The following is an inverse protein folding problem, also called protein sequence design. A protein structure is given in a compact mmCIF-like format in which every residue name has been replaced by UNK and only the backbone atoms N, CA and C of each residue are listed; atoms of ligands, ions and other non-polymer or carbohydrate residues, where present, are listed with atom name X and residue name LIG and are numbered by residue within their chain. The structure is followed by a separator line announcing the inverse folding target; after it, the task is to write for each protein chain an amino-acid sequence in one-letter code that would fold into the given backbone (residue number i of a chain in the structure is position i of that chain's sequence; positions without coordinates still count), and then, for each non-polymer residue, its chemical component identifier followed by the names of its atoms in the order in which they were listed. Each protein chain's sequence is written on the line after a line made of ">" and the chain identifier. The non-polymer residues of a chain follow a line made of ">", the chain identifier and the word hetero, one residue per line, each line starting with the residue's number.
data_IF_316963794123
#
_entry.id   IF_316963794123
#
_cell.length_a   1.000
_cell.length_b   1.000
_cell.length_c   1.000
_cell.angle_alpha   90.00
_cell.angle_beta   90.00
_cell.angle_gamma   90.00
#
_symmetry.space_group_name_H-M   'P 1'
#
loop_
_entity.id
_entity.type
_entity.pdbx_description
1 polymer ?
#
# COMPACT_ATOMS: atom_id res chain seq x y z
N UNK A 1 25.14 8.70 -37.97
CA UNK A 1 24.02 8.90 -39.37
C UNK A 1 22.64 8.45 -39.05
N UNK A 2 22.69 6.74 -38.89
CA UNK A 2 21.01 6.34 -38.88
C UNK A 2 20.37 7.08 -37.46
N UNK A 3 21.32 7.33 -36.39
CA UNK A 3 20.50 7.87 -35.12
C UNK A 3 19.95 9.02 -34.72
N UNK A 4 20.81 10.26 -35.98
CA UNK A 4 20.98 11.68 -35.97
C UNK A 4 19.59 11.58 -37.18
N UNK A 5 19.23 11.02 -37.62
CA UNK A 5 17.96 11.06 -39.02
C UNK A 5 16.86 10.09 -37.96
N UNK A 6 16.59 9.48 -37.31
CA UNK A 6 15.46 9.19 -36.45
C UNK A 6 15.22 10.05 -35.23
N UNK A 7 16.60 11.01 -34.77
CA UNK A 7 16.08 11.82 -33.98
C UNK A 7 15.57 12.85 -35.03
N UNK A 8 15.62 13.16 -35.68
CA UNK A 8 15.19 14.26 -36.98
C UNK A 8 13.64 13.86 -37.01
N UNK A 9 13.46 13.03 -37.21
CA UNK A 9 12.44 12.27 -37.60
C UNK A 9 11.41 12.65 -36.20
N UNK A 10 11.63 11.76 -34.84
CA UNK A 10 11.23 11.47 -33.76
C UNK A 10 10.83 12.92 -33.11
N UNK A 11 11.57 14.49 -33.53
CA UNK A 11 11.45 15.76 -33.50
C UNK A 11 10.01 16.40 -34.17
N UNK A 12 9.93 16.03 -35.40
CA UNK A 12 8.77 16.33 -36.25
C UNK A 12 7.65 15.89 -35.86
N UNK A 13 7.67 14.53 -35.16
CA UNK A 13 5.97 13.57 -34.69
C UNK A 13 5.49 14.84 -33.94
N UNK A 14 4.61 14.69 -33.92
CA UNK A 14 3.48 15.69 -32.90
C UNK A 14 3.40 15.74 -31.82
N UNK A 15 3.90 15.94 -30.48
CA UNK A 15 3.38 16.12 -29.02
C UNK A 15 2.86 15.09 -28.97
N UNK A 16 1.49 15.27 -29.22
CA UNK A 16 0.23 13.83 -29.14
C UNK A 16 0.43 12.94 -29.23
N UNK A 17 0.88 12.45 -30.49
CA UNK A 17 1.28 10.97 -30.96
C UNK A 17 2.93 10.77 -30.52
N UNK A 18 3.75 11.58 -30.36
CA UNK A 18 4.87 11.21 -29.20
C UNK A 18 4.66 10.64 -27.70
N UNK A 19 3.76 11.53 -27.20
CA UNK A 19 3.11 10.89 -26.10
C UNK A 19 2.52 9.87 -25.57
N UNK A 20 1.53 9.25 -26.74
CA UNK A 20 0.72 8.23 -27.01
C UNK A 20 1.42 6.67 -27.21
N UNK A 21 2.72 7.13 -28.10
CA UNK A 21 3.86 6.15 -28.34
C UNK A 21 4.25 5.74 -27.12
N UNK A 22 4.79 6.65 -26.38
CA UNK A 22 5.88 6.59 -25.23
C UNK A 22 4.88 5.72 -23.88
N UNK A 23 3.81 6.19 -24.12
CA UNK A 23 2.72 5.46 -23.00
C UNK A 23 1.95 3.99 -23.27
N UNK A 24 1.55 3.95 -24.27
CA UNK A 24 1.53 2.63 -25.37
C UNK A 24 2.70 1.77 -25.19
N UNK A 25 3.93 2.15 -25.13
CA UNK A 25 5.15 1.65 -24.86
C UNK A 25 5.20 0.81 -23.74
N UNK A 26 4.97 1.28 -22.51
CA UNK A 26 5.47 1.68 -20.93
C UNK A 26 4.06 0.44 -20.55
N UNK A 27 4.41 -0.38 -19.37
CA UNK A 27 3.94 -1.38 -18.85
C UNK A 27 2.86 -0.74 -17.72
N UNK A 28 1.78 -0.86 -18.01
CA UNK A 28 0.59 -0.50 -16.79
C UNK A 28 0.91 -1.08 -15.32
N UNK A 29 0.39 -0.65 -14.68
CA UNK A 29 0.39 -1.23 -12.60
C UNK A 29 -0.60 -0.71 -12.23
N UNK A 30 -1.01 -1.81 -11.41
CA UNK A 30 -2.48 -1.03 -10.59
C UNK A 30 -1.38 -0.77 -9.34
N UNK A 31 -1.87 0.56 -8.87
CA UNK A 31 -1.11 0.77 -7.59
C UNK A 31 -1.81 0.71 -6.53
N UNK A 32 -1.43 0.16 -5.16
CA UNK A 32 -2.18 0.44 -3.58
C UNK A 32 -0.93 0.93 -3.23
N UNK A 33 -1.77 1.20 -1.63
CA UNK A 33 -1.20 1.90 -0.78
C UNK A 33 -1.71 1.02 0.52
N UNK A 34 -0.62 0.74 2.01
CA UNK A 34 -1.32 0.05 2.77
C UNK A 34 -0.24 0.55 3.86
N UNK A 35 -0.60 0.14 4.98
CA UNK A 35 0.00 0.75 6.40
C UNK A 35 0.45 -0.39 7.49
N UNK A 36 1.79 -0.18 8.24
CA UNK A 36 1.93 -0.90 9.56
C UNK A 36 1.19 -0.42 10.82
N UNK A 37 0.12 -0.68 11.02
CA UNK A 37 -0.67 0.84 11.95
C UNK A 37 -0.30 -0.09 13.36
N UNK A 38 0.55 0.84 14.39
CA UNK A 38 0.40 0.55 15.55
C UNK A 38 -0.36 1.23 16.46
N UNK A 39 -0.47 0.37 17.52
CA UNK A 39 -1.44 1.02 18.99
C UNK A 39 -0.46 1.88 19.75
N UNK A 40 -1.22 2.18 21.17
CA UNK A 40 0.10 2.48 22.31
C UNK A 40 0.42 1.38 22.78
N UNK A 41 0.08 0.37 22.83
CA UNK A 41 0.26 -0.65 23.13
C UNK A 41 1.84 -1.61 22.02
N UNK A 42 1.87 -0.86 21.20
CA UNK A 42 2.92 -1.67 20.51
C UNK A 42 2.55 -2.65 19.55
N UNK A 43 1.26 -2.86 19.89
CA UNK A 43 0.71 -4.00 18.97
C UNK A 43 0.25 -3.20 17.24
N UNK A 44 0.18 -4.65 16.14
CA UNK A 44 -0.12 -4.07 15.29
C UNK A 44 -1.27 -4.68 14.39
N UNK A 45 -2.53 -3.76 13.84
CA UNK A 45 -3.62 -3.72 12.98
C UNK A 45 -3.77 -4.80 12.47
N UNK A 46 -4.47 -5.77 12.08
CA UNK A 46 -4.40 -6.62 11.36
C UNK A 46 -5.99 -6.91 10.93
N UNK A 47 -6.48 -6.62 9.58
CA UNK A 47 -7.53 -6.53 8.72
C UNK A 47 -8.15 -8.18 8.23
N UNK A 48 -8.77 -9.07 8.21
CA UNK A 48 -9.79 -10.41 8.02
C UNK A 48 -11.03 -10.03 6.82
N UNK A 49 -10.68 -9.36 5.68
CA UNK A 49 -11.53 -9.07 4.63
C UNK A 49 -12.74 -10.38 4.05
N UNK A 50 -13.92 -10.19 3.92
CA UNK A 50 -14.81 -10.78 3.82
C UNK A 50 -14.59 -11.60 2.67
N UNK A 51 -14.10 -10.78 1.24
CA UNK A 51 -14.66 -11.15 -0.13
C UNK A 51 -12.91 -10.85 -0.98
N UNK A 52 -11.69 -11.32 -0.09
CA UNK A 52 -10.50 -11.49 -0.43
C UNK A 52 -10.66 -12.83 -1.21
N UNK A 53 -10.01 -13.31 -2.00
CA UNK A 53 -9.71 -14.40 -2.76
C UNK A 53 -9.20 -15.62 -1.88
N UNK A 54 -8.21 -15.15 -0.91
CA UNK A 54 -7.20 -15.32 0.23
C UNK A 54 -7.61 -15.19 1.29
N UNK A 55 -9.07 -15.73 2.33
CA UNK A 55 -9.72 -15.71 2.91
C UNK A 55 -8.22 -15.45 4.38
N UNK A 56 -7.55 -14.74 4.73
CA UNK A 56 -6.30 -14.45 5.84
C UNK A 56 -6.45 -13.31 6.21
N UNK A 57 -5.37 -12.86 7.47
CA UNK A 57 -5.15 -11.62 8.00
C UNK A 57 -4.26 -11.06 6.48
N UNK A 58 -4.62 -9.79 6.91
CA UNK A 58 -3.48 -8.66 5.84
C UNK A 58 -3.85 -7.54 6.74
N UNK A 59 -2.34 -7.13 6.56
CA UNK A 59 -2.34 -5.62 6.51
C UNK A 59 -2.90 -4.53 5.79
N UNK A 60 -3.55 -3.39 6.39
CA UNK A 60 -4.59 -2.77 6.48
C UNK A 60 -4.55 -1.77 4.98
N UNK A 61 -5.51 -1.56 3.69
CA UNK A 61 -4.62 -0.60 2.46
C UNK A 61 -5.98 -1.45 1.80
N UNK A 62 -5.83 -0.51 0.13
CA UNK A 62 -6.48 -0.72 -0.91
C UNK A 62 -6.00 -0.11 -2.23
N UNK A 63 -6.36 -0.08 -2.92
CA UNK A 63 -6.00 0.54 -4.55
C UNK A 63 -6.29 2.35 -4.39
N UNK A 64 -5.48 3.00 -5.55
CA UNK A 64 -5.34 4.59 -5.28
C UNK A 64 -6.62 4.68 -6.19
N UNK A 65 -7.33 5.59 -6.06
CA UNK A 65 -8.17 6.49 -7.19
C UNK A 65 -7.38 6.97 -7.83
N UNK A 66 -8.21 7.84 -8.91
CA UNK A 66 -7.77 8.67 -9.85
C UNK A 66 -7.47 9.95 -9.31
N UNK A 67 -6.09 10.73 -9.14
CA UNK A 67 -5.62 11.57 -8.82
C UNK A 67 -4.94 11.98 -7.51
N UNK A 68 -5.59 10.00 -6.57
CA UNK A 68 -5.19 10.17 -4.93
C UNK A 68 -3.26 10.21 -4.55
N UNK A 69 -3.32 11.09 -3.77
CA UNK A 69 -2.15 10.45 -3.43
C UNK A 69 -1.95 8.61 -1.89
N UNK A 70 -1.02 8.61 -2.34
CA UNK A 70 -0.96 6.96 -1.85
C UNK A 70 -0.94 7.16 -0.57
N UNK A 71 -0.50 8.52 0.55
CA UNK A 71 -0.66 8.74 1.74
C UNK A 71 -2.54 9.23 2.27
N UNK A 72 -2.61 9.23 0.84
CA UNK A 72 -4.58 9.77 1.22
C UNK A 72 -5.15 7.88 0.86
N UNK A 73 -4.78 7.69 0.46
CA UNK A 73 -5.27 6.47 -0.35
C UNK A 73 -5.60 5.82 1.25
N UNK A 74 -4.28 5.21 1.87
CA UNK A 74 -4.16 4.90 3.32
C UNK A 74 -5.19 5.18 4.44
N UNK A 75 -5.31 6.68 4.36
CA UNK A 75 -6.24 7.13 5.41
C UNK A 75 -7.62 7.02 5.03
N UNK A 76 -7.98 7.14 3.53
CA UNK A 76 -9.33 6.78 2.81
C UNK A 76 -9.94 5.61 3.45
N UNK A 77 -9.24 4.33 3.37
CA UNK A 77 -8.97 3.35 3.65
C UNK A 77 -9.40 2.52 4.53
N UNK A 78 -8.32 3.20 5.50
CA UNK A 78 -8.74 2.92 6.89
C UNK A 78 -9.81 3.29 7.77
N UNK A 79 -10.23 4.38 7.42
CA UNK A 79 -11.46 5.41 7.64
C UNK A 79 -12.42 4.41 7.12
N UNK A 80 -12.71 3.97 5.81
CA UNK A 80 -13.61 3.25 5.57
C UNK A 80 -14.04 2.13 6.00
N UNK A 81 -12.99 0.93 6.02
CA UNK A 81 -13.00 -0.23 6.94
C UNK A 81 -13.11 -0.19 8.28
N UNK A 82 -12.77 0.53 9.31
CA UNK A 82 -12.42 0.57 10.47
C UNK A 82 -13.06 1.83 11.54
N UNK A 83 -13.28 2.95 10.25
CA UNK A 83 -13.49 4.29 11.34
C UNK A 83 -12.10 5.00 11.96
N UNK A 84 -10.93 4.39 11.82
CA UNK A 84 -9.65 4.83 12.63
C UNK A 84 -8.95 6.13 12.10
N UNK A 85 -8.72 6.84 12.84
CA UNK A 85 -7.52 8.11 12.11
C UNK A 85 -6.30 7.60 12.45
N UNK A 86 -5.27 7.86 11.58
CA UNK A 86 -4.07 8.09 11.39
C UNK A 86 -3.33 8.95 12.00
N UNK A 87 -2.49 9.26 12.67
CA UNK A 87 -1.14 9.81 12.84
C UNK A 87 0.01 9.54 12.14
N UNK A 88 1.44 10.24 12.43
CA UNK A 88 2.84 9.74 12.34
C UNK A 88 2.77 8.79 11.06
N UNK A 89 2.01 9.04 9.80
CA UNK A 89 2.07 8.21 8.51
C UNK A 89 3.69 8.48 7.71
N UNK A 90 4.44 7.82 8.12
CA UNK A 90 5.67 7.60 7.22
C UNK A 90 5.73 6.88 6.01
N UNK A 91 6.32 7.24 5.10
CA UNK A 91 6.94 6.07 3.77
C UNK A 91 7.61 5.32 4.36
N UNK A 92 7.60 3.78 4.18
CA UNK A 92 8.28 2.76 4.72
C UNK A 92 8.94 1.88 3.83
N UNK A 93 8.38 1.79 2.73
CA UNK A 93 8.75 0.48 1.54
C UNK A 93 7.81 0.47 0.39
N UNK A 94 8.70 0.28 -0.86
CA UNK A 94 7.72 0.02 -2.14
C UNK A 94 8.16 -1.25 -2.47
N UNK A 95 7.27 -1.87 -3.02
CA UNK A 95 7.35 -2.91 -3.48
C UNK A 95 7.07 -3.13 -5.26
N UNK A 96 7.39 -3.87 -5.79
CA UNK A 96 6.56 -4.26 -7.49
C UNK A 96 6.02 -5.47 -7.39
N UNK A 97 5.09 -5.93 -8.17
CA UNK A 97 4.72 -7.73 -8.69
C UNK A 97 4.72 -7.46 -10.19
N UNK A 98 5.21 -8.48 -10.27
CA UNK A 98 4.82 -8.86 -11.77
C UNK A 98 4.03 -9.31 -12.20
N UNK A 99 3.17 -10.33 -11.36
CA UNK A 99 1.88 -11.10 -11.06
C UNK A 99 1.07 -10.62 -9.94
N UNK A 100 0.31 -10.00 -9.80
CA UNK A 100 -0.24 -9.12 -11.07
C UNK A 100 0.43 -8.09 -11.22
N UNK A 101 0.32 -7.33 -12.12
CA UNK A 101 1.21 -6.18 -12.46
C UNK A 101 0.68 -4.59 -11.42
N UNK A 102 1.43 -4.79 -9.70
CA UNK A 102 1.48 -3.57 -9.06
C UNK A 102 2.35 -3.42 -8.49
N UNK A 103 2.19 -2.14 -8.06
CA UNK A 103 2.98 -1.57 -6.98
C UNK A 103 2.13 -1.30 -6.19
N UNK A 104 3.11 -1.72 -4.97
CA UNK A 104 2.38 -1.50 -3.16
C UNK A 104 3.33 -0.23 -2.89
N UNK A 105 2.53 0.85 -2.45
CA UNK A 105 3.52 1.25 -1.50
C UNK A 105 3.26 1.73 -0.05
N UNK A 106 4.30 1.18 0.78
CA UNK A 106 3.89 0.97 2.25
C UNK A 106 4.10 2.05 3.34
N UNK A 107 3.82 2.36 4.46
CA UNK A 107 3.86 3.28 5.00
C UNK A 107 3.80 2.81 6.51
N UNK A 108 4.18 3.21 7.67
CA UNK A 108 4.25 3.06 9.14
C UNK A 108 3.19 4.36 9.26
N UNK A 109 2.51 3.71 10.48
CA UNK A 109 1.62 4.45 10.80
C UNK A 109 1.03 4.53 12.54
N UNK A 110 0.49 5.43 13.55
CA UNK A 110 -0.25 5.02 14.61
C UNK A 110 -1.92 5.70 14.40
N UNK A 111 -2.45 4.38 14.91
CA UNK A 111 -3.97 4.73 15.49
C UNK A 111 -4.00 6.16 16.35
N UNK A 112 -5.16 6.96 16.39
CA UNK A 112 -5.47 7.66 17.15
C UNK A 112 -6.21 7.27 18.40
N UNK A 113 -7.08 6.43 18.00
CA UNK A 113 -7.51 5.64 19.23
C UNK A 113 -7.82 4.13 18.49
N UNK A 114 -8.20 3.26 19.87
CA UNK A 114 -8.50 1.73 19.97
C UNK A 114 -9.80 1.47 19.30
N UNK A 115 -10.66 2.75 19.04
CA UNK A 115 -12.23 1.62 18.72
C UNK A 115 -12.41 1.53 16.95
N UNK A 116 -13.05 1.08 16.97
CA UNK A 116 -13.01 -0.05 16.16
C UNK A 116 -14.89 -0.43 15.54
N UNK A 117 -14.81 0.28 14.50
CA UNK A 117 -16.29 0.28 13.52
C UNK A 117 -16.03 -0.09 12.21
N UNK A 118 -16.34 -1.65 12.36
CA UNK A 118 -15.70 -2.45 10.73
C UNK A 118 -17.21 -2.27 10.06
N UNK A 119 -16.30 -1.87 8.76
CA UNK A 119 -17.21 -1.75 7.32
C UNK A 119 -18.11 -3.57 7.43
N UNK A 120 -18.45 -3.19 6.65
CA UNK A 120 -19.42 -4.60 5.78
C UNK A 120 -18.39 -5.63 5.16
N UNK A 121 -17.35 -5.04 4.32
CA UNK A 121 -16.33 -5.74 3.62
C UNK A 121 -15.04 -6.47 4.91
N UNK A 122 -15.07 -5.68 6.06
CA UNK A 122 -14.35 -6.37 7.14
C UNK A 122 -14.83 -7.04 8.18
N UNK A 123 -14.37 -8.32 7.81
CA UNK A 123 -14.82 -9.66 8.70
C UNK A 123 -13.67 -9.96 9.97
N UNK A 124 -13.25 -8.98 10.47
CA UNK A 124 -12.56 -8.87 11.57
C UNK A 124 -11.23 -8.20 11.47
N UNK A 125 -11.14 -7.19 12.52
CA UNK A 125 -9.95 -6.43 12.63
C UNK A 125 -9.65 -6.99 14.41
N UNK A 126 -8.36 -6.90 14.50
CA UNK A 126 -7.55 -6.99 16.24
C UNK A 126 -6.05 -6.73 15.70
N UNK A 127 -5.62 -6.66 17.40
CA UNK A 127 -4.27 -5.99 17.36
C UNK A 127 -3.55 -7.36 17.72
N UNK A 128 -2.54 -7.65 16.84
CA UNK A 128 -1.37 -8.20 17.35
C UNK A 128 0.44 -7.90 17.86
N UNK A 129 0.50 -8.63 18.93
CA UNK A 129 1.98 -8.74 19.18
C UNK A 129 2.99 -9.07 18.02
N UNK A 130 3.92 -8.22 17.91
CA UNK A 130 4.73 -8.46 16.62
C UNK A 130 5.50 -9.84 16.81
N UNK A 131 5.23 -10.70 17.95
CA UNK A 131 5.85 -11.91 18.09
C UNK A 131 4.72 -13.23 17.83
N UNK A 132 3.61 -12.77 18.01
CA UNK A 132 2.41 -13.42 17.83
C UNK A 132 1.48 -13.19 16.69
N UNK A 133 2.00 -12.96 15.78
CA UNK A 133 1.25 -12.20 14.48
C UNK A 133 0.86 -14.13 13.85
N UNK A 134 -0.30 -13.80 13.66
CA UNK A 134 -1.43 -14.92 12.79
C UNK A 134 -1.09 -16.00 11.72
N UNK A 135 -1.41 -16.85 11.81
CA UNK A 135 -0.53 -18.20 11.37
C UNK A 135 -1.09 -18.08 9.41
N UNK A 136 -1.98 -17.52 9.19
CA UNK A 136 -2.60 -17.03 8.18
C UNK A 136 -2.33 -15.95 7.32
N UNK A 137 -1.35 -15.06 8.37
CA UNK A 137 -0.60 -13.84 7.83
C UNK A 137 -0.20 -13.83 6.81
N UNK A 138 0.55 -13.84 5.34
CA UNK A 138 1.12 -13.64 4.33
C UNK A 138 2.49 -13.69 4.45
N UNK A 139 3.45 -14.53 4.08
CA UNK A 139 4.88 -14.63 4.73
C UNK A 139 5.35 -13.21 4.73
N UNK A 140 5.03 -12.65 3.37
CA UNK A 140 5.87 -11.29 3.06
C UNK A 140 5.90 -9.87 4.01
N UNK A 141 4.04 -10.23 4.20
CA UNK A 141 3.49 -9.03 4.62
C UNK A 141 4.19 -9.39 6.66
N UNK A 142 4.38 -10.74 7.46
CA UNK A 142 5.15 -11.02 8.18
C UNK A 142 6.35 -10.32 8.35
N UNK A 143 7.05 -10.78 7.38
CA UNK A 143 8.58 -9.92 7.06
C UNK A 143 8.45 -7.94 7.02
N UNK A 144 7.55 -8.25 6.52
CA UNK A 144 7.64 -6.42 6.41
C UNK A 144 7.37 -6.00 7.69
N UNK A 145 6.46 -6.16 8.53
CA UNK A 145 5.84 -6.20 10.27
C UNK A 145 7.34 -6.15 11.16
N UNK A 146 7.99 -7.60 11.13
CA UNK A 146 9.27 -7.79 11.60
C UNK A 146 10.08 -6.72 11.05
N UNK A 147 10.48 -6.10 9.88
CA UNK A 147 11.21 -4.87 9.49
C UNK A 147 11.20 -3.47 10.01
N UNK A 148 9.80 -3.71 10.26
CA UNK A 148 9.11 -2.23 10.56
C UNK A 148 9.61 -1.99 12.10
N UNK A 149 9.22 -3.10 13.23
CA UNK A 149 9.57 -3.29 14.23
C UNK A 149 11.24 -3.12 14.77
N UNK A 150 11.94 -3.53 14.12
CA UNK A 150 13.33 -3.81 13.90
C UNK A 150 13.93 -2.68 13.53
N UNK A 151 13.97 -1.76 12.58
CA UNK A 151 14.14 -0.33 12.35
C UNK A 151 13.67 0.43 13.24
N UNK A 152 13.33 0.41 13.75
CA UNK A 152 12.52 1.38 15.25
C UNK A 152 11.57 2.23 14.34
N UNK A 153 10.96 2.30 12.89
CA UNK A 153 9.90 2.87 12.78
C UNK A 153 8.73 3.09 13.43
N UNK A 154 8.09 1.89 14.12
CA UNK A 154 7.10 1.69 15.09
C UNK A 154 7.32 2.20 16.14
N UNK A 155 8.17 2.48 17.05
CA UNK A 155 8.85 2.92 18.24
C UNK A 155 8.62 4.70 18.01
N UNK A 156 7.78 4.97 18.64
CA UNK A 156 7.57 6.54 18.51
C UNK A 156 8.71 7.51 19.24
N UNK A 157 9.63 8.22 18.52
CA UNK A 157 10.44 9.16 19.35
C UNK A 157 9.44 10.38 19.28
#
# INVERSE_FOLDING_TARGET
>A
MLNDLLGAIWRRVPRGIRRWLVRSSQPHFAVSAGAIITNNDGRVLLLKHRFRPSPGWGIPGGFLEKGEQPEQAVRRELREETELELQDVKLFATRAFNEPKQIEILFTARAVDDTERLSFEIQKAAWFSPDELPADLPRDQKKLIERAFTDGVTAGD
#
